data_IF_729553829488
#
_entry.id   IF_729553829488
#
_cell.length_a   1.000
_cell.length_b   1.000
_cell.length_c   1.000
_cell.angle_alpha   90.00
_cell.angle_beta   90.00
_cell.angle_gamma   90.00
#
_symmetry.space_group_name_H-M   'P 1'
#
loop_
_entity.id
_entity.type
_entity.pdbx_description
1 polymer ?
#
# COMPACT_ATOMS: atom_id res chain seq x y z
N UNK A 1 -10.12 -0.04 -6.01
CA UNK A 1 -11.43 0.11 -6.49
C UNK A 1 -11.40 1.31 -7.73
N UNK A 2 -11.69 1.06 -8.91
CA UNK A 2 -11.43 1.64 -10.26
C UNK A 2 -13.01 2.90 -9.54
N UNK A 3 -12.53 4.24 -10.12
CA UNK A 3 -13.07 5.15 -10.17
C UNK A 3 -13.92 5.02 -11.09
N UNK A 4 -15.10 4.88 -11.48
CA UNK A 4 -15.67 4.93 -12.85
C UNK A 4 -16.38 6.12 -12.33
N UNK A 5 -15.62 7.41 -14.16
CA UNK A 5 -15.84 8.34 -13.46
C UNK A 5 -17.12 8.64 -14.50
N UNK A 6 -18.37 9.36 -13.77
CA UNK A 6 -19.64 9.64 -14.16
C UNK A 6 -19.56 10.32 -15.80
N UNK A 7 -18.86 11.23 -16.01
CA UNK A 7 -18.49 11.77 -17.40
C UNK A 7 -18.82 11.03 -18.66
N UNK A 8 -18.46 9.66 -18.74
CA UNK A 8 -18.65 9.44 -19.95
C UNK A 8 -19.78 8.99 -20.42
N UNK A 9 -20.72 8.91 -19.58
CA UNK A 9 -21.98 8.04 -19.93
C UNK A 9 -22.87 8.90 -20.41
N UNK A 10 -22.82 10.32 -20.04
CA UNK A 10 -23.92 11.25 -20.26
C UNK A 10 -22.91 11.75 -22.09
N UNK A 11 -22.11 11.62 -22.04
CA UNK A 11 -21.49 12.08 -23.45
C UNK A 11 -21.48 10.77 -24.68
N UNK A 12 -22.22 9.77 -23.98
CA UNK A 12 -22.43 8.72 -25.30
C UNK A 12 -24.15 8.40 -25.63
N UNK A 13 -24.60 9.70 -24.41
CA UNK A 13 -26.20 9.52 -24.89
C UNK A 13 -26.15 10.89 -25.60
N UNK A 14 -25.35 11.65 -25.36
CA UNK A 14 -25.35 12.82 -26.71
C UNK A 14 -25.19 12.58 -28.36
N UNK A 15 -24.16 11.80 -27.90
CA UNK A 15 -23.56 11.11 -29.37
C UNK A 15 -24.72 10.19 -30.58
N UNK A 16 -25.57 9.44 -29.37
CA UNK A 16 -26.62 8.24 -29.98
C UNK A 16 -27.79 9.31 -30.59
N UNK A 17 -27.78 10.43 -29.54
CA UNK A 17 -28.94 11.46 -29.78
C UNK A 17 -28.67 12.04 -31.08
N UNK A 18 -27.34 12.59 -31.40
CA UNK A 18 -26.85 13.43 -32.56
C UNK A 18 -26.89 12.59 -33.68
N UNK A 19 -26.99 11.21 -33.42
CA UNK A 19 -26.84 10.25 -34.63
C UNK A 19 -28.72 10.01 -35.11
N UNK A 20 -29.04 9.56 -33.88
CA UNK A 20 -30.59 9.52 -34.39
C UNK A 20 -31.35 10.77 -35.07
N UNK A 21 -31.00 11.89 -34.73
CA UNK A 21 -31.52 13.33 -35.20
C UNK A 21 -30.78 13.10 -36.48
N UNK A 22 -29.90 13.26 -37.01
CA UNK A 22 -29.41 13.23 -38.18
C UNK A 22 -29.73 12.25 -39.40
N UNK A 23 -30.22 10.85 -38.50
CA UNK A 23 -31.16 9.75 -39.43
C UNK A 23 -32.43 10.14 -39.89
N UNK A 24 -33.30 11.09 -38.94
CA UNK A 24 -34.62 11.59 -39.05
C UNK A 24 -34.36 12.69 -40.16
N UNK A 25 -33.39 13.51 -39.79
CA UNK A 25 -33.11 14.55 -41.32
C UNK A 25 -32.84 14.36 -42.24
N UNK A 26 -32.26 12.73 -42.29
CA UNK A 26 -31.91 12.63 -43.79
C UNK A 26 -32.97 11.87 -44.42
N UNK A 27 -34.51 11.71 -43.95
CA UNK A 27 -35.53 10.85 -44.24
C UNK A 27 -36.17 11.92 -45.34
N UNK A 28 -35.88 13.63 -44.40
CA UNK A 28 -36.96 14.48 -45.05
C UNK A 28 -36.91 15.14 -46.03
N UNK A 29 -35.84 14.84 -46.61
CA UNK A 29 -35.61 15.68 -47.88
C UNK A 29 -35.72 14.68 -49.11
N UNK A 30 -36.35 14.30 -49.88
CA UNK A 30 -36.09 13.22 -50.93
C UNK A 30 -35.03 13.27 -51.55
N UNK A 31 -34.29 12.50 -52.19
CA UNK A 31 -33.25 12.26 -53.02
C UNK A 31 -31.70 12.68 -52.64
N UNK A 32 -31.08 11.88 -51.58
CA UNK A 32 -30.07 11.66 -51.09
C UNK A 32 -29.61 10.40 -52.20
N UNK A 33 -28.16 10.65 -53.17
CA UNK A 33 -27.70 9.17 -53.08
C UNK A 33 -27.60 8.14 -52.64
N UNK A 34 -27.89 6.82 -52.79
CA UNK A 34 -27.30 6.00 -51.42
C UNK A 34 -25.76 6.03 -51.30
N UNK A 35 -24.99 6.72 -52.16
CA UNK A 35 -23.49 6.29 -52.21
C UNK A 35 -23.55 7.60 -51.18
N UNK A 36 -23.88 8.56 -50.80
CA UNK A 36 -23.76 9.92 -49.57
C UNK A 36 -24.27 9.14 -48.19
N UNK A 37 -24.61 8.18 -47.89
CA UNK A 37 -25.58 7.05 -46.92
C UNK A 37 -24.18 6.28 -46.53
N UNK A 38 -23.46 5.67 -47.79
CA UNK A 38 -22.65 4.52 -47.39
C UNK A 38 -21.38 5.70 -47.48
N UNK A 39 -21.10 6.69 -48.00
CA UNK A 39 -20.09 7.50 -47.12
C UNK A 39 -19.78 7.80 -45.96
N UNK A 40 -20.82 8.57 -45.62
CA UNK A 40 -21.24 8.95 -44.07
C UNK A 40 -21.28 7.35 -43.37
N UNK A 41 -21.76 6.67 -43.39
CA UNK A 41 -21.64 5.14 -42.56
C UNK A 41 -20.15 4.49 -42.39
N UNK A 42 -19.50 4.72 -43.62
CA UNK A 42 -18.05 4.40 -43.54
C UNK A 42 -16.76 4.98 -42.87
N UNK A 43 -17.09 6.77 -42.90
CA UNK A 43 -16.80 7.87 -41.75
C UNK A 43 -16.90 7.31 -40.79
N UNK A 44 -18.38 6.90 -40.18
CA UNK A 44 -18.63 7.09 -38.50
C UNK A 44 -18.25 5.31 -38.15
N UNK A 45 -17.89 4.78 -38.89
CA UNK A 45 -17.22 3.11 -38.77
C UNK A 45 -15.58 3.97 -38.69
N UNK A 46 -14.77 4.41 -39.18
CA UNK A 46 -13.41 4.43 -39.20
C UNK A 46 -13.24 5.45 -38.09
N UNK A 47 -13.76 6.70 -37.75
CA UNK A 47 -13.72 7.20 -36.69
C UNK A 47 -14.13 6.42 -35.09
N UNK A 48 -15.61 5.42 -35.25
CA UNK A 48 -15.27 4.56 -34.44
C UNK A 48 -14.37 3.33 -33.28
N UNK A 49 -13.75 3.09 -35.19
CA UNK A 49 -12.48 2.12 -34.98
C UNK A 49 -11.00 3.16 -34.39
N UNK A 50 -11.25 4.09 -34.66
CA UNK A 50 -10.13 4.74 -34.30
C UNK A 50 -10.44 5.52 -33.24
N UNK A 51 -11.35 5.65 -32.61
CA UNK A 51 -11.26 5.73 -30.90
C UNK A 51 -11.05 4.41 -30.17
N UNK A 52 -11.98 3.00 -30.39
CA UNK A 52 -11.32 1.88 -30.14
C UNK A 52 -10.09 1.84 -30.00
N UNK A 53 -9.10 1.79 -31.05
CA UNK A 53 -7.53 1.86 -31.19
C UNK A 53 -7.31 2.52 -30.03
N UNK A 54 -7.03 3.94 -29.57
CA UNK A 54 -7.40 4.22 -28.71
C UNK A 54 -7.58 4.18 -27.42
N UNK A 55 -8.24 3.42 -26.95
CA UNK A 55 -8.33 2.92 -25.63
C UNK A 55 -7.53 1.81 -25.63
N UNK A 56 -6.60 1.16 -26.64
CA UNK A 56 -5.71 -0.02 -25.95
C UNK A 56 -4.44 0.16 -25.59
N UNK A 57 -4.66 1.97 -26.13
CA UNK A 57 -2.74 1.81 -25.39
C UNK A 57 -2.39 2.34 -23.96
N UNK A 58 -3.00 1.73 -23.18
CA UNK A 58 -2.10 1.96 -21.87
C UNK A 58 -1.63 0.89 -21.48
N UNK A 59 -0.48 0.81 -21.28
CA UNK A 59 0.73 -0.11 -21.08
C UNK A 59 0.09 -0.65 -19.86
N UNK A 60 -0.71 -1.55 -19.67
CA UNK A 60 -1.23 -2.44 -18.59
C UNK A 60 0.40 -2.74 -17.65
N UNK A 61 0.94 -2.06 -17.09
CA UNK A 61 2.18 -1.90 -16.04
C UNK A 61 2.44 -3.21 -15.63
N UNK A 62 3.01 -4.14 -15.94
CA UNK A 62 3.27 -5.47 -15.29
C UNK A 62 3.29 -5.10 -13.95
N UNK A 63 1.96 -5.90 -12.92
CA UNK A 63 2.26 -6.03 -11.78
C UNK A 63 3.38 -6.92 -11.34
N UNK A 64 4.60 -6.11 -11.33
CA UNK A 64 5.43 -7.40 -10.49
C UNK A 64 5.19 -7.84 -9.00
N UNK A 65 4.47 -9.30 -8.88
CA UNK A 65 4.45 -9.90 -8.02
C UNK A 65 5.22 -10.06 -7.34
N UNK A 66 6.29 -9.88 -7.26
CA UNK A 66 7.48 -9.45 -5.92
C UNK A 66 7.93 -8.00 -6.19
N UNK A 67 7.27 -7.26 -6.04
CA UNK A 67 7.42 -5.60 -5.64
C UNK A 67 6.95 -6.19 -3.88
N UNK A 68 7.41 -5.78 -3.02
CA UNK A 68 7.61 -6.00 -1.76
C UNK A 68 6.49 -4.94 -1.41
N UNK A 69 5.47 -5.45 -0.55
CA UNK A 69 4.70 -4.65 -0.21
C UNK A 69 4.89 -3.64 0.95
N UNK A 70 5.39 -2.57 0.38
CA UNK A 70 5.50 -1.66 1.96
C UNK A 70 4.34 -0.74 2.51
N UNK A 71 4.10 -0.68 3.62
CA UNK A 71 3.21 0.12 4.28
C UNK A 71 3.70 1.32 4.63
N UNK A 72 3.04 2.32 4.55
CA UNK A 72 3.61 3.97 5.07
C UNK A 72 2.70 4.39 5.94
N UNK A 73 2.77 4.67 6.91
CA UNK A 73 1.78 5.52 8.14
C UNK A 73 2.30 6.88 7.80
N UNK A 74 1.86 8.41 7.54
CA UNK A 74 1.94 9.08 7.13
C UNK A 74 2.52 9.94 8.26
N UNK A 75 2.85 11.43 8.64
CA UNK A 75 3.26 11.71 9.90
C UNK A 75 1.96 12.34 10.00
N UNK A 76 0.61 12.93 9.55
CA UNK A 76 -0.23 13.41 10.08
C UNK A 76 -1.53 12.24 10.00
N UNK A 77 -1.24 11.16 10.52
CA UNK A 77 -2.32 9.81 10.33
C UNK A 77 -2.01 9.73 12.44
N UNK A 78 -2.67 9.88 13.13
CA UNK A 78 -3.12 9.05 14.03
C UNK A 78 -3.81 7.50 13.67
N UNK A 79 -3.34 6.06 14.50
CA UNK A 79 -3.74 5.27 13.88
C UNK A 79 -3.80 4.74 15.46
N UNK A 80 -5.38 4.26 15.53
CA UNK A 80 -5.68 3.07 16.46
C UNK A 80 -6.08 1.80 16.47
N UNK A 81 -5.77 0.86 17.41
CA UNK A 81 -6.03 -0.78 17.58
C UNK A 81 -4.54 -1.80 16.75
N UNK A 82 -4.86 -2.39 16.24
CA UNK A 82 -4.20 -3.59 15.61
C UNK A 82 -3.56 -3.76 14.53
N UNK A 83 -2.28 -3.78 14.24
CA UNK A 83 -1.50 -3.68 12.75
C UNK A 83 -0.86 -5.04 12.53
N UNK A 84 -1.47 -5.99 11.71
CA UNK A 84 -0.70 -7.22 11.63
C UNK A 84 -0.47 -6.98 9.64
N UNK A 85 1.18 -6.67 9.71
CA UNK A 85 1.83 -7.55 7.93
C UNK A 85 2.73 -8.28 8.29
N UNK A 86 2.82 -8.84 7.18
CA UNK A 86 4.20 -9.87 6.97
C UNK A 86 5.33 -9.06 6.00
N UNK A 87 5.03 -7.68 5.40
CA UNK A 87 5.88 -7.09 4.96
C UNK A 87 6.92 -5.68 5.66
N UNK A 88 7.49 -5.11 5.21
CA UNK A 88 7.77 -3.41 5.88
C UNK A 88 6.85 -2.72 5.83
N UNK A 89 6.81 -2.28 7.49
CA UNK A 89 5.96 -1.10 7.55
C UNK A 89 6.96 0.19 8.09
N UNK A 90 7.02 1.47 7.44
CA UNK A 90 7.61 2.31 7.84
C UNK A 90 6.53 3.35 8.67
N UNK A 91 6.65 4.08 9.55
CA UNK A 91 6.47 5.06 10.61
C UNK A 91 6.15 6.16 10.85
N UNK A 92 5.81 6.85 10.04
CA UNK A 92 5.92 8.60 10.48
C UNK A 92 5.58 9.53 11.13
N UNK A 93 4.36 8.81 11.64
CA UNK A 93 2.68 9.26 12.01
C UNK A 93 3.29 8.56 14.01
N UNK A 94 1.92 8.77 14.58
CA UNK A 94 1.71 7.95 15.22
C UNK A 94 0.67 6.90 15.81
N UNK A 95 1.07 6.08 16.57
CA UNK A 95 -0.13 4.10 16.06
C UNK A 95 -0.31 4.16 18.48
N UNK A 96 -1.21 4.09 18.15
CA UNK A 96 -1.98 4.10 19.85
C UNK A 96 -2.19 2.42 19.36
N UNK A 97 -1.35 1.17 19.66
CA UNK A 97 -1.85 -0.17 20.04
C UNK A 97 -1.09 -1.16 19.25
N UNK A 98 -0.83 -2.52 19.09
CA UNK A 98 -0.24 -3.74 18.53
C UNK A 98 0.24 -3.73 17.54
N UNK A 99 1.65 -3.88 17.22
CA UNK A 99 2.28 -3.76 16.05
C UNK A 99 2.58 -5.41 15.35
N UNK A 100 1.84 -6.38 14.58
CA UNK A 100 2.76 -7.47 14.57
C UNK A 100 3.43 -7.53 12.99
N UNK A 101 4.07 -8.19 13.47
CA UNK A 101 5.31 -8.40 11.76
C UNK A 101 6.28 -9.25 11.70
N UNK A 102 5.72 -10.82 12.01
CA UNK A 102 5.84 -11.72 12.06
C UNK A 102 7.39 -12.13 11.36
N UNK A 103 7.70 -11.49 10.20
CA UNK A 103 9.05 -11.55 9.22
C UNK A 103 9.20 -10.02 8.62
N UNK A 104 8.76 -9.18 9.26
CA UNK A 104 8.53 -8.02 8.67
C UNK A 104 9.57 -6.81 8.88
N UNK A 105 9.98 -6.20 8.43
CA UNK A 105 10.72 -5.04 9.41
C UNK A 105 9.89 -3.59 9.43
N UNK A 106 10.00 -3.34 10.70
CA UNK A 106 9.82 -2.52 11.78
C UNK A 106 10.41 -1.09 11.23
N UNK A 107 9.87 -0.26 11.23
CA UNK A 107 10.97 1.07 10.69
C UNK A 107 10.08 2.25 11.27
N UNK A 108 10.80 2.55 12.53
CA UNK A 108 9.97 3.81 13.03
C UNK A 108 10.59 5.17 12.68
N UNK A 109 10.56 5.74 12.03
CA UNK A 109 11.39 7.25 11.17
C UNK A 109 10.82 7.93 12.23
N UNK A 110 12.08 9.61 12.10
CA UNK A 110 11.82 10.01 12.74
C UNK A 110 10.76 11.29 12.80
N UNK A 111 10.30 11.50 14.02
CA UNK A 111 8.93 12.26 14.71
C UNK A 111 7.59 10.92 14.26
N UNK A 112 7.91 9.48 14.20
CA UNK A 112 7.50 8.53 14.14
C UNK A 112 6.72 8.28 16.02
N UNK A 113 5.93 7.47 16.38
CA UNK A 113 6.03 7.61 18.27
C UNK A 113 4.59 6.57 18.03
N UNK A 114 5.00 5.35 18.49
CA UNK A 114 4.64 4.30 18.67
C UNK A 114 4.15 3.60 20.04
N UNK A 115 3.05 3.44 21.03
CA UNK A 115 2.76 3.25 21.83
C UNK A 115 1.65 2.00 21.96
N UNK A 116 2.73 1.19 22.50
CA UNK A 116 2.07 0.15 22.58
C UNK A 116 3.12 -1.21 22.19
N UNK A 117 2.95 -2.32 21.64
CA UNK A 117 3.65 -3.84 22.00
C UNK A 117 3.78 -4.04 20.35
N UNK A 118 4.95 -3.85 19.72
CA UNK A 118 5.92 -4.34 18.73
C UNK A 118 6.57 -5.78 18.45
N UNK A 119 5.69 -6.66 18.27
CA UNK A 119 6.76 -7.87 17.39
C UNK A 119 6.71 -8.11 15.96
N UNK A 120 8.24 -7.55 15.73
CA UNK A 120 8.56 -8.07 14.57
C UNK A 120 10.06 -9.24 14.63
N UNK A 121 10.36 -9.21 13.57
CA UNK A 121 11.85 -9.83 12.98
C UNK A 121 12.85 -8.74 13.21
N UNK A 122 12.69 -7.47 12.80
CA UNK A 122 13.98 -6.50 12.71
C UNK A 122 13.04 -5.17 12.95
N UNK A 123 13.53 -4.60 14.20
CA UNK A 123 12.97 -3.07 14.12
C UNK A 123 14.42 -2.28 14.02
N UNK A 124 13.92 -1.11 13.12
CA UNK A 124 14.90 -0.02 12.84
C UNK A 124 14.02 1.08 13.73
N UNK A 125 14.96 2.05 15.20
CA UNK A 125 13.70 2.77 15.78
C UNK A 125 14.75 4.33 15.51
N UNK A 126 14.40 5.29 14.87
CA UNK A 126 14.58 7.05 14.99
C UNK A 126 13.83 7.67 15.38
N UNK A 127 12.88 7.05 15.83
CA UNK A 127 11.50 8.03 16.57
C UNK A 127 11.71 7.71 17.97
N UNK A 128 10.25 7.36 18.37
CA UNK A 128 9.71 7.28 20.17
C UNK A 128 9.25 5.45 19.96
N UNK A 129 9.01 5.11 20.67
CA UNK A 129 8.67 3.72 21.38
C UNK A 129 8.21 3.67 22.98
N UNK A 130 7.24 3.65 22.75
CA UNK A 130 6.81 3.64 24.32
C UNK A 130 6.37 2.12 24.95
N UNK A 131 6.24 1.64 25.77
CA UNK A 131 5.62 0.28 25.65
C UNK A 131 6.57 -1.26 25.50
N UNK A 132 5.94 -2.59 25.07
CA UNK A 132 6.62 -3.56 25.15
C UNK A 132 7.16 -3.56 23.67
N UNK A 133 8.69 -4.04 23.75
CA UNK A 133 9.56 -4.33 22.27
C UNK A 133 9.92 -6.42 22.06
N UNK A 134 9.29 -7.30 21.37
CA UNK A 134 9.93 -8.44 21.12
C UNK A 134 10.67 -8.23 19.41
N UNK A 135 11.34 -8.07 19.19
CA UNK A 135 12.42 -8.47 17.92
C UNK A 135 13.69 -9.33 18.00
N UNK A 136 13.62 -10.28 16.62
CA UNK A 136 15.30 -10.51 16.49
C UNK A 136 16.60 -9.59 16.37
N UNK A 137 16.24 -8.62 15.71
CA UNK A 137 17.54 -7.53 15.69
C UNK A 137 16.48 -6.06 15.80
N UNK A 138 17.38 -5.37 16.61
CA UNK A 138 16.86 -4.60 17.06
C UNK A 138 18.08 -3.45 16.43
N UNK A 139 18.00 -2.09 15.78
CA UNK A 139 18.91 -1.10 15.52
C UNK A 139 18.44 0.20 15.72
N UNK A 140 18.86 0.95 17.22
CA UNK A 140 18.40 1.88 17.19
C UNK A 140 19.46 3.16 17.07
N UNK A 141 18.90 4.15 16.01
CA UNK A 141 19.63 5.38 15.90
C UNK A 141 19.50 6.28 16.16
N UNK A 142 20.20 7.25 15.89
CA UNK A 142 20.30 8.77 16.46
C UNK A 142 19.60 9.64 17.43
N UNK A 143 18.20 9.40 16.38
CA UNK A 143 17.00 9.62 17.02
C UNK A 143 16.37 9.19 17.96
N UNK A 144 16.40 7.61 18.14
CA UNK A 144 15.53 6.35 18.41
C UNK A 144 15.74 6.15 19.99
N UNK A 145 14.90 6.77 20.46
CA UNK A 145 14.12 6.40 22.06
C UNK A 145 12.87 5.54 22.27
N UNK A 146 13.80 4.61 23.40
CA UNK A 146 12.53 3.76 23.74
C UNK A 146 12.67 3.77 25.12
N UNK A 147 11.11 3.19 25.23
CA UNK A 147 11.19 3.69 26.43
C UNK A 147 10.26 1.96 27.22
N UNK A 148 10.41 1.66 28.22
CA UNK A 148 9.69 0.26 28.41
C UNK A 148 10.61 -1.05 28.55
N UNK A 149 10.04 -1.98 28.15
CA UNK A 149 10.38 -3.43 28.43
C UNK A 149 10.71 -4.00 26.73
N UNK A 150 12.33 -4.06 26.90
CA UNK A 150 12.54 -4.90 25.26
C UNK A 150 13.37 -6.40 25.56
N UNK A 151 12.81 -7.38 24.77
CA UNK A 151 13.24 -8.43 24.58
C UNK A 151 14.00 -8.60 22.57
N UNK A 152 15.52 -8.85 22.44
CA UNK A 152 16.19 -8.43 21.91
C UNK A 152 16.73 -10.39 21.34
N UNK A 153 17.14 -10.66 20.08
CA UNK A 153 18.41 -11.37 19.83
C UNK A 153 19.74 -10.74 19.98
N UNK A 154 19.63 -9.80 19.03
CA UNK A 154 20.87 -8.76 18.23
C UNK A 154 20.42 -7.27 18.50
N UNK A 155 21.38 -6.53 19.30
CA UNK A 155 21.46 -5.18 19.27
C UNK A 155 22.03 -4.45 19.09
N UNK A 156 21.86 -3.25 18.04
CA UNK A 156 22.75 -2.15 17.78
C UNK A 156 22.47 -0.99 18.45
N UNK A 157 23.29 -0.30 18.93
CA UNK A 157 22.76 1.44 18.98
C UNK A 157 23.70 2.31 18.46
N UNK A 158 23.30 3.34 17.82
CA UNK A 158 24.10 3.92 16.78
C UNK A 158 24.04 5.60 18.09
N UNK A 159 25.09 6.36 17.61
CA UNK A 159 25.45 7.51 18.52
C UNK A 159 24.22 8.64 18.97
N UNK A 160 23.62 8.20 19.92
CA UNK A 160 22.18 9.75 20.14
C UNK A 160 21.13 8.43 20.63
N UNK A 161 21.30 7.23 20.15
CA UNK A 161 20.18 6.06 20.55
C UNK A 161 19.99 5.73 22.30
N UNK A 162 18.90 5.80 22.56
CA UNK A 162 18.48 6.12 24.09
C UNK A 162 17.68 4.95 24.26
N UNK A 163 18.21 3.49 25.06
CA UNK A 163 16.88 2.74 26.01
C UNK A 163 16.66 3.50 27.28
N UNK A 164 15.41 3.62 28.11
CA UNK A 164 14.99 3.60 29.08
C UNK A 164 14.20 2.01 29.45
N UNK A 165 14.34 1.47 30.54
CA UNK A 165 13.86 0.28 31.07
C UNK A 165 14.20 -0.65 30.87
N UNK A 166 13.97 -2.11 30.87
CA UNK A 166 14.34 -3.50 31.16
C UNK A 166 14.50 -4.20 30.04
N UNK A 167 15.52 -4.80 29.84
CA UNK A 167 16.37 -5.00 28.44
C UNK A 167 16.68 -6.38 28.75
N UNK A 168 15.97 -7.39 27.61
CA UNK A 168 16.04 -8.76 27.75
C UNK A 168 16.45 -9.30 26.97
N UNK A 169 17.83 -9.95 26.99
CA UNK A 169 18.51 -10.80 25.90
C UNK A 169 17.79 -12.47 25.43
N UNK A 170 17.23 -12.72 24.73
CA UNK A 170 16.88 -13.81 24.07
C UNK A 170 17.88 -14.45 23.65
N UNK A 171 18.26 -15.14 24.26
CA UNK A 171 19.29 -16.88 23.77
C UNK A 171 18.75 -18.13 23.67
N UNK A 172 18.82 -18.57 22.35
CA UNK A 172 18.17 -19.91 21.90
C UNK A 172 18.76 -20.87 23.39
N UNK A 173 19.15 -20.88 23.79
CA UNK A 173 19.96 -22.01 24.73
C UNK A 173 18.54 -22.67 25.83
N UNK A 174 17.55 -22.05 26.10
CA UNK A 174 16.59 -22.67 27.02
C UNK A 174 15.54 -23.68 26.11
N UNK A 175 15.71 -23.92 25.28
CA UNK A 175 14.87 -24.95 24.36
C UNK A 175 16.05 -26.13 24.41
N UNK A 176 17.29 -26.45 25.03
CA UNK A 176 18.03 -27.55 24.52
C UNK A 176 17.57 -28.05 26.16
N UNK A 177 18.03 -27.45 26.94
CA UNK A 177 18.38 -27.69 28.25
C UNK A 177 16.90 -28.49 28.57
N UNK A 178 15.97 -28.05 28.52
CA UNK A 178 14.60 -28.83 28.55
C UNK A 178 14.46 -30.06 28.31
N UNK A 179 14.96 -31.21 26.98
CA UNK A 179 14.45 -31.85 26.63
C UNK A 179 15.94 -32.74 27.03
N UNK A 180 16.76 -32.48 27.88
CA UNK A 180 17.67 -33.69 28.20
C UNK A 180 16.84 -33.82 30.18
N UNK A 181 16.14 -33.02 30.46
CA UNK A 181 15.77 -33.10 31.85
C UNK A 181 14.41 -33.56 31.92
N UNK A 182 13.64 -33.99 30.87
CA UNK A 182 12.46 -34.73 30.46
C UNK A 182 13.12 -36.45 30.57
N UNK A 183 14.44 -36.61 30.18
CA UNK A 183 14.91 -37.92 30.01
C UNK A 183 15.86 -38.68 31.06
N UNK A 184 15.75 -37.99 32.15
CA UNK A 184 16.39 -39.43 33.33
C UNK A 184 14.98 -39.01 34.66
#
# INVERSE_FOLDING_TARGET
MRAYCPHYQLMLFWIASLCWLSLILLWGTGSYPFILYIIFTFTTITLYALYFIGENMFPKGRKNENASAITIISKSASFIGDISSSEKIIIHGEINGNISANNGVVFIDKGGVVNGSVLCEKLILNGELHGECCCSVLDVYENGFLQGDVSYRELEIRNGGCITGVVNKITDEIQNNISELEKR
#
